data_IF_222543448876
#
_entry.id   IF_222543448876
#
_cell.length_a   1.000
_cell.length_b   1.000
_cell.length_c   1.000
_cell.angle_alpha   90.00
_cell.angle_beta   90.00
_cell.angle_gamma   90.00
#
_symmetry.space_group_name_H-M   'P 1'
#
loop_
_entity.id
_entity.type
_entity.pdbx_description
1 polymer ?
#
# COMPACT_ATOMS: atom_id res chain seq x y z
N UNK A 1 16.14 5.29 -4.56
CA UNK A 1 16.90 5.11 -3.02
C UNK A 1 18.50 4.42 -3.07
N UNK A 2 19.20 4.69 -2.46
CA UNK A 2 20.63 4.27 -1.88
C UNK A 2 20.88 3.62 -0.59
N UNK A 3 20.53 2.14 -0.44
CA UNK A 3 20.79 1.43 0.60
C UNK A 3 22.24 0.75 0.76
N UNK A 4 23.05 0.62 1.82
CA UNK A 4 24.17 -0.11 2.17
C UNK A 4 24.08 -1.50 2.72
N UNK A 5 24.86 -2.01 2.12
CA UNK A 5 25.07 -3.45 2.40
C UNK A 5 24.94 -3.59 4.49
N UNK A 6 25.74 -3.02 5.13
CA UNK A 6 26.12 -2.23 6.31
C UNK A 6 23.98 -2.69 7.17
N UNK A 7 23.38 -1.52 6.01
CA UNK A 7 22.42 -1.38 7.18
C UNK A 7 21.20 -2.70 6.69
N UNK A 8 21.68 -3.23 5.14
CA UNK A 8 20.84 -4.52 5.13
C UNK A 8 21.46 -5.75 6.30
N UNK A 9 22.73 -6.12 6.25
CA UNK A 9 22.98 -6.68 7.62
C UNK A 9 22.43 -6.93 8.94
N UNK A 10 22.57 -5.43 8.98
CA UNK A 10 21.77 -4.83 10.30
C UNK A 10 20.61 -5.46 10.32
N UNK A 11 19.67 -5.56 9.42
CA UNK A 11 17.83 -5.69 8.97
C UNK A 11 17.91 -7.11 9.62
N UNK A 12 18.92 -7.85 8.26
CA UNK A 12 18.73 -9.47 8.54
C UNK A 12 19.09 -9.88 10.09
N UNK A 13 20.47 -9.67 10.41
CA UNK A 13 20.67 -9.87 11.71
C UNK A 13 19.51 -10.00 12.63
N UNK A 14 18.74 -8.89 12.78
CA UNK A 14 18.17 -8.84 13.68
C UNK A 14 16.79 -9.73 13.17
N UNK A 15 16.31 -9.73 12.19
CA UNK A 15 15.48 -10.63 11.74
C UNK A 15 15.54 -12.06 12.24
N UNK A 16 16.93 -12.61 12.29
CA UNK A 16 16.51 -13.75 11.77
C UNK A 16 16.67 -13.87 13.38
N UNK A 17 17.79 -13.00 14.53
CA UNK A 17 17.12 -13.65 16.14
C UNK A 17 15.78 -12.98 16.39
N UNK A 18 15.11 -12.27 15.92
CA UNK A 18 13.80 -11.87 16.44
C UNK A 18 12.90 -12.95 15.93
N UNK A 19 12.82 -13.34 14.93
CA UNK A 19 11.63 -14.99 14.51
C UNK A 19 12.55 -16.27 14.78
N UNK A 20 14.16 -16.24 15.08
CA UNK A 20 14.40 -17.02 15.55
C UNK A 20 14.61 -18.50 14.10
N UNK A 21 15.08 -17.41 13.61
CA UNK A 21 15.16 -18.28 11.76
C UNK A 21 16.28 -19.24 11.59
N UNK A 22 15.55 -20.49 11.11
CA UNK A 22 16.58 -21.85 11.04
C UNK A 22 16.48 -22.40 9.99
N UNK A 23 17.35 -23.94 10.01
CA UNK A 23 16.99 -24.44 8.99
C UNK A 23 16.00 -25.21 8.75
N UNK A 24 15.14 -25.29 10.13
CA UNK A 24 13.59 -25.90 10.17
C UNK A 24 12.41 -24.95 9.16
N UNK A 25 12.47 -23.78 9.32
CA UNK A 25 11.80 -23.35 8.94
C UNK A 25 11.39 -22.91 6.93
N UNK A 26 10.55 -22.41 7.14
CA UNK A 26 10.19 -22.38 6.17
C UNK A 26 8.88 -20.81 5.47
N UNK A 27 9.87 -19.86 4.86
CA UNK A 27 9.12 -18.76 4.37
C UNK A 27 8.87 -18.21 3.27
N UNK A 28 7.76 -17.51 2.94
CA UNK A 28 7.29 -17.53 2.09
C UNK A 28 7.88 -15.89 1.74
N UNK A 29 7.59 -15.78 0.01
CA UNK A 29 8.15 -14.36 -0.59
C UNK A 29 7.16 -13.83 -1.32
N UNK A 30 6.36 -13.42 -0.16
CA UNK A 30 5.10 -12.53 -1.26
C UNK A 30 5.39 -11.63 -1.20
N UNK A 31 7.04 -10.24 -0.51
CA UNK A 31 6.46 -9.61 -1.14
C UNK A 31 6.66 -9.20 -2.66
N UNK A 32 6.40 -8.37 -3.78
CA UNK A 32 6.72 -8.37 -4.51
C UNK A 32 8.05 -7.63 -4.66
N UNK A 33 9.27 -8.20 -5.60
CA UNK A 33 10.53 -7.90 -5.73
C UNK A 33 10.91 -6.17 -5.90
N UNK A 34 10.04 -5.40 -6.08
CA UNK A 34 10.25 -4.38 -6.27
C UNK A 34 9.84 -3.21 -5.04
N UNK A 35 9.32 -4.23 -3.86
CA UNK A 35 9.33 -3.52 -2.62
C UNK A 35 10.35 -3.95 -1.79
N UNK A 36 11.05 -3.09 -1.13
CA UNK A 36 12.20 -3.42 0.48
C UNK A 36 12.00 -4.69 0.85
N UNK A 37 10.66 -4.59 1.20
CA UNK A 37 10.06 -5.73 2.05
C UNK A 37 10.58 -7.38 1.66
N UNK A 38 10.78 -7.34 0.05
CA UNK A 38 11.63 -8.37 -0.31
C UNK A 38 12.73 -8.79 -0.07
N UNK A 39 13.36 -7.82 0.97
CA UNK A 39 14.71 -8.05 0.53
C UNK A 39 15.14 -8.93 2.19
N UNK A 40 14.01 -8.55 3.16
CA UNK A 40 14.05 -9.23 4.65
C UNK A 40 13.61 -11.87 4.79
N UNK A 41 12.68 -11.05 3.11
CA UNK A 41 12.11 -12.17 3.22
C UNK A 41 13.22 -13.22 2.15
N UNK A 42 13.85 -12.86 1.22
CA UNK A 42 14.75 -13.57 0.24
C UNK A 42 16.21 -13.69 1.65
N UNK A 43 16.97 -12.31 2.02
CA UNK A 43 18.49 -12.74 2.58
C UNK A 43 17.96 -13.45 4.07
N UNK A 44 16.89 -12.41 4.61
CA UNK A 44 16.95 -13.16 6.32
C UNK A 44 16.69 -15.06 6.56
N UNK A 45 16.60 -15.62 5.40
CA UNK A 45 15.72 -16.84 4.90
C UNK A 45 16.77 -17.28 4.34
N UNK A 46 17.86 -17.34 3.35
CA UNK A 46 18.67 -18.11 2.82
C UNK A 46 19.85 -18.10 3.50
N UNK A 47 20.16 -16.71 4.46
CA UNK A 47 20.71 -16.98 5.67
C UNK A 47 21.15 -17.36 6.64
N UNK A 48 19.87 -18.17 7.01
CA UNK A 48 19.62 -18.54 7.78
C UNK A 48 19.42 -20.14 7.54
N UNK A 49 19.68 -20.31 6.42
CA UNK A 49 19.73 -21.72 5.82
C UNK A 49 18.48 -22.51 5.75
N UNK A 50 17.21 -21.18 6.12
CA UNK A 50 15.86 -21.91 6.12
C UNK A 50 15.17 -22.36 4.33
N UNK A 51 14.31 -22.72 4.39
CA UNK A 51 13.62 -22.64 3.06
C UNK A 51 13.02 -21.94 2.46
N UNK A 52 13.10 -21.09 1.51
CA UNK A 52 12.56 -19.85 0.62
C UNK A 52 10.99 -20.38 -0.36
N UNK A 53 9.92 -20.64 0.11
CA UNK A 53 9.06 -20.60 -0.77
C UNK A 53 8.65 -19.37 -1.73
N UNK A 54 8.70 -19.43 -3.15
CA UNK A 54 8.06 -18.50 -3.85
C UNK A 54 6.26 -18.95 -4.58
N UNK A 55 5.82 -18.37 -4.08
CA UNK A 55 3.92 -18.24 -4.36
C UNK A 55 3.97 -18.63 -6.18
N UNK A 56 2.92 -19.38 -6.84
CA UNK A 56 2.58 -18.72 -7.98
C UNK A 56 1.95 -17.54 -7.96
N UNK A 57 2.15 -17.18 -9.37
CA UNK A 57 1.74 -15.32 -9.98
C UNK A 57 0.16 -15.61 -9.64
N UNK A 58 -0.35 -14.51 -8.66
CA UNK A 58 -1.25 -13.86 -8.94
C UNK A 58 -2.10 -14.59 -7.11
N UNK A 59 -1.25 -15.46 -6.76
CA UNK A 59 -1.68 -16.37 -5.14
C UNK A 59 -1.31 -14.72 -4.02
N UNK A 60 -0.69 -13.90 -4.36
CA UNK A 60 -0.26 -12.83 -3.66
C UNK A 60 -1.30 -12.00 -3.44
N UNK A 61 -2.18 -12.16 -4.04
CA UNK A 61 -3.29 -11.23 -4.65
C UNK A 61 -5.14 -11.90 -3.88
N UNK A 62 -4.94 -12.94 -3.64
CA UNK A 62 -6.08 -13.69 -2.77
C UNK A 62 -6.22 -14.14 -1.55
N UNK A 63 -6.52 -13.79 -0.69
CA UNK A 63 -6.39 -14.31 0.66
C UNK A 63 -6.52 -15.59 0.99
N UNK A 64 -7.73 -16.11 0.00
CA UNK A 64 -7.87 -17.88 -0.22
C UNK A 64 -6.84 -18.39 -0.86
N UNK A 65 -6.34 -17.82 -1.79
CA UNK A 65 -5.06 -18.54 -2.27
C UNK A 65 -3.90 -18.53 -1.70
N UNK A 66 -3.56 -17.64 -1.18
CA UNK A 66 -2.14 -17.00 -0.19
C UNK A 66 -3.15 -17.96 0.92
N UNK A 67 -3.48 -18.33 1.74
CA UNK A 67 -3.68 -19.28 2.82
C UNK A 67 -3.57 -20.48 2.37
N UNK A 68 -4.15 -21.36 1.40
CA UNK A 68 -4.01 -22.18 0.81
C UNK A 68 -2.44 -22.45 0.52
N UNK A 69 -2.17 -21.52 0.52
CA UNK A 69 -0.08 -21.57 0.16
C UNK A 69 0.53 -21.48 1.12
N UNK A 70 0.07 -20.98 1.81
CA UNK A 70 0.58 -20.88 3.37
C UNK A 70 0.33 -22.48 3.92
N UNK A 71 -0.96 -23.28 3.65
CA UNK A 71 -1.06 -24.19 4.07
C UNK A 71 -0.38 -25.45 3.56
N UNK A 72 -0.37 -25.48 2.27
CA UNK A 72 0.11 -26.69 1.50
C UNK A 72 1.89 -26.28 1.82
N UNK A 73 2.46 -25.23 1.72
CA UNK A 73 4.20 -24.84 1.74
C UNK A 73 4.31 -25.04 3.17
N UNK A 74 3.59 -25.46 3.90
CA UNK A 74 3.41 -25.72 5.74
C UNK A 74 4.54 -24.53 6.02
N UNK A 75 4.63 -23.16 6.10
CA UNK A 75 5.02 -21.88 6.16
C UNK A 75 5.13 -21.96 7.24
N UNK A 76 5.99 -21.36 8.20
CA UNK A 76 6.41 -20.70 9.87
C UNK A 76 6.95 -19.68 9.32
N UNK A 77 6.60 -18.43 8.96
CA UNK A 77 7.18 -17.22 9.02
C UNK A 77 6.73 -16.65 7.87
N UNK A 78 5.67 -15.61 7.69
CA UNK A 78 5.59 -14.54 6.45
C UNK A 78 5.20 -13.60 6.66
N UNK A 79 5.65 -12.73 5.81
CA UNK A 79 5.47 -11.28 5.67
C UNK A 79 4.52 -11.61 4.49
N UNK A 80 3.50 -10.04 5.16
CA UNK A 80 1.73 -9.37 4.26
C UNK A 80 1.68 -8.30 4.58
N UNK A 81 1.78 -7.22 3.24
CA UNK A 81 0.99 -6.32 3.35
C UNK A 81 -0.14 -6.04 4.57
N UNK A 82 0.02 -4.63 5.52
CA UNK A 82 -1.27 -4.55 6.10
C UNK A 82 -2.41 -4.91 5.83
N UNK A 83 -2.89 -4.51 4.89
CA UNK A 83 -4.22 -4.82 4.27
C UNK A 83 -4.79 -6.39 3.70
N UNK A 84 -4.00 -6.83 3.15
CA UNK A 84 -3.84 -8.31 3.27
C UNK A 84 -3.88 -9.05 4.32
N UNK A 85 -2.84 -8.80 5.55
CA UNK A 85 -2.88 -9.34 6.87
C UNK A 85 -4.60 -9.02 7.59
N UNK A 86 -4.67 -7.98 7.43
CA UNK A 86 -6.06 -7.90 7.98
C UNK A 86 -7.70 -8.76 7.27
N UNK A 87 -7.37 -8.71 5.85
CA UNK A 87 -8.18 -10.04 5.41
C UNK A 87 -8.04 -11.16 5.76
N UNK A 88 -6.69 -11.73 5.85
CA UNK A 88 -6.25 -13.18 6.58
C UNK A 88 -6.60 -12.91 7.80
N UNK A 89 -6.50 -12.28 8.44
CA UNK A 89 -7.24 -12.33 10.53
C UNK A 89 -8.44 -12.65 10.26
N UNK A 90 -8.94 -11.58 9.59
CA UNK A 90 -10.48 -11.64 9.63
C UNK A 90 -11.47 -12.81 9.62
N UNK A 91 -10.80 -13.20 8.30
CA UNK A 91 -11.07 -14.84 7.32
C UNK A 91 -10.92 -16.23 8.54
N UNK A 92 -10.28 -15.97 9.84
CA UNK A 92 -8.83 -16.47 10.33
C UNK A 92 -8.11 -17.42 9.47
N UNK A 93 -6.96 -17.86 9.98
CA UNK A 93 -5.75 -18.41 9.50
C UNK A 93 -6.08 -19.91 9.61
N UNK A 94 -5.83 -20.82 8.50
CA UNK A 94 -5.73 -21.95 8.20
C UNK A 94 -5.11 -22.84 9.26
N UNK A 95 -5.38 -24.22 10.03
CA UNK A 95 -4.20 -24.84 10.95
C UNK A 95 -3.16 -25.32 9.60
N UNK A 96 -1.83 -24.52 10.22
CA UNK A 96 -0.95 -24.12 9.59
C UNK A 96 0.40 -24.54 10.87
N UNK A 97 1.32 -24.41 10.12
CA UNK A 97 3.03 -24.32 10.99
C UNK A 97 3.11 -23.18 11.53
N UNK A 98 2.68 -22.10 10.89
CA UNK A 98 2.50 -20.38 10.94
C UNK A 98 2.69 -20.23 12.32
N UNK A 99 4.06 -19.37 12.86
CA UNK A 99 4.21 -19.31 14.26
C UNK A 99 4.03 -17.36 14.12
N UNK A 100 4.91 -16.78 12.67
CA UNK A 100 4.95 -15.75 12.86
C UNK A 100 4.23 -14.99 11.79
N UNK A 101 3.17 -13.95 11.90
CA UNK A 101 2.91 -13.15 10.94
C UNK A 101 3.38 -11.82 10.89
N UNK A 102 4.02 -11.54 9.71
CA UNK A 102 4.91 -10.24 9.99
C UNK A 102 4.19 -9.00 8.72
N UNK A 103 3.52 -8.07 9.54
CA UNK A 103 2.61 -7.26 8.87
C UNK A 103 3.26 -5.33 8.87
N UNK A 104 3.27 -4.93 7.90
CA UNK A 104 3.27 -3.36 7.77
C UNK A 104 2.97 -2.80 6.54
N UNK A 105 3.46 -1.49 6.61
CA UNK A 105 3.48 -0.69 5.35
C UNK A 105 2.29 0.41 5.29
N UNK A 106 0.93 -0.41 6.20
CA UNK A 106 0.25 0.39 6.02
C UNK A 106 -0.52 0.77 8.20
N UNK A 107 -1.42 1.25 8.02
CA UNK A 107 -1.95 1.35 9.62
C UNK A 107 -2.73 -0.22 9.92
N UNK A 108 -2.19 -0.53 10.46
CA UNK A 108 -3.12 -1.83 11.35
C UNK A 108 -4.32 -1.69 11.79
N UNK A 109 -5.41 -2.17 11.79
CA UNK A 109 -6.71 -2.08 12.21
C UNK A 109 -7.44 -3.41 12.60
N UNK A 110 -7.28 -4.01 13.72
CA UNK A 110 -7.82 -5.55 14.04
C UNK A 110 -9.27 -4.79 14.76
N UNK A 111 -10.30 -5.93 14.63
CA UNK A 111 -11.63 -6.23 15.42
C UNK A 111 -11.21 -6.52 16.61
N UNK A 112 -11.82 -5.54 18.20
CA UNK A 112 -12.12 -5.94 19.38
C UNK A 112 -11.69 -7.39 19.94
N UNK A 113 -11.74 -8.55 19.56
CA UNK A 113 -11.91 -9.62 19.59
C UNK A 113 -10.73 -10.66 18.93
N UNK A 114 -10.34 -10.25 18.42
CA UNK A 114 -9.30 -10.96 17.34
C UNK A 114 -8.51 -12.10 18.28
N UNK A 115 -8.86 -13.83 18.44
CA UNK A 115 -8.03 -14.46 18.52
C UNK A 115 -7.12 -14.66 17.06
N UNK A 116 -5.76 -14.23 16.78
CA UNK A 116 -5.03 -14.20 16.07
C UNK A 116 -4.85 -15.70 16.11
N UNK A 117 -4.12 -16.82 16.56
CA UNK A 117 -4.10 -18.10 16.42
C UNK A 117 -2.49 -18.01 16.10
N UNK A 118 -2.02 -17.06 16.06
CA UNK A 118 -0.33 -17.18 15.31
C UNK A 118 0.25 -15.59 15.79
N UNK A 119 1.43 -15.38 15.91
CA UNK A 119 2.15 -14.53 16.57
C UNK A 119 2.14 -13.21 15.68
N UNK A 120 1.40 -11.99 15.52
CA UNK A 120 1.16 -11.06 14.79
C UNK A 120 2.33 -10.19 15.23
N UNK A 121 2.83 -9.85 14.38
CA UNK A 121 4.05 -8.42 14.42
C UNK A 121 3.62 -7.43 13.49
N UNK A 122 3.37 -6.33 14.35
CA UNK A 122 3.34 -5.20 13.39
C UNK A 122 4.47 -3.89 13.21
N UNK A 123 4.70 -4.21 12.03
CA UNK A 123 6.18 -3.32 11.19
C UNK A 123 6.16 -2.14 10.94
N UNK A 124 7.16 -1.04 11.31
CA UNK A 124 7.26 0.65 11.05
C UNK A 124 9.12 0.41 10.45
N UNK A 125 8.69 0.86 9.31
CA UNK A 125 10.20 1.21 8.43
C UNK A 125 10.00 2.06 7.05
N UNK A 126 9.83 3.64 6.97
CA UNK A 126 10.02 3.66 5.91
C UNK A 126 11.41 2.92 5.10
N UNK A 127 11.58 2.73 3.82
CA UNK A 127 12.66 2.36 2.65
C UNK A 127 13.95 3.46 3.33
N UNK A 128 13.96 4.41 3.42
CA UNK A 128 14.86 5.27 3.68
C UNK A 128 15.79 4.72 5.51
N UNK A 129 14.95 4.15 5.96
CA UNK A 129 16.14 3.18 7.25
C UNK A 129 15.88 1.71 6.84
N UNK A 130 15.85 1.42 5.78
CA UNK A 130 16.26 -0.38 5.22
C UNK A 130 15.26 -1.08 6.04
N UNK A 131 13.91 -0.99 5.46
CA UNK A 131 12.44 -1.97 5.63
C UNK A 131 11.85 -1.80 6.84
N UNK A 132 12.71 -1.99 7.64
CA UNK A 132 12.21 -2.27 9.08
C UNK A 132 12.96 -1.02 10.19
N UNK A 133 12.25 0.03 10.58
CA UNK A 133 12.58 0.49 11.63
C UNK A 133 12.50 0.11 12.94
N UNK A 134 11.32 0.05 13.59
CA UNK A 134 10.50 -0.30 14.90
C UNK A 134 9.40 -1.62 14.48
N UNK A 135 9.40 -2.63 15.57
CA UNK A 135 8.50 -3.92 15.27
C UNK A 135 7.74 -4.06 17.04
N UNK A 136 6.63 -4.39 17.05
CA UNK A 136 6.14 -4.74 18.37
C UNK A 136 4.95 -5.84 17.53
N UNK A 137 5.09 -7.13 18.84
CA UNK A 137 3.66 -7.93 18.59
C UNK A 137 3.02 -7.35 19.18
N UNK A 138 1.49 -7.90 18.31
CA UNK A 138 0.29 -7.70 18.32
C UNK A 138 -0.12 -8.24 19.60
N UNK A 139 -1.05 -7.63 20.59
CA UNK A 139 -1.89 -7.88 22.04
C UNK A 139 -3.05 -8.39 21.53
N UNK A 140 -3.68 -9.76 21.84
CA UNK A 140 -5.23 -9.67 22.00
C UNK A 140 -5.70 -8.51 22.24
N UNK A 141 -6.78 -7.98 21.58
CA UNK A 141 -7.61 -6.77 22.54
C UNK A 141 -7.32 -6.11 21.88
N UNK A 142 -5.73 -5.64 21.01
CA UNK A 142 -5.39 -4.17 20.75
C UNK A 142 -5.92 -3.78 19.09
N UNK A 143 -7.13 -2.91 18.84
CA UNK A 143 -7.47 -2.41 17.96
C UNK A 143 -6.37 -1.65 16.83
N UNK A 144 -5.47 -0.98 17.17
CA UNK A 144 -4.60 -0.48 16.52
C UNK A 144 -3.07 -0.63 17.44
N UNK A 145 -2.69 -1.55 17.25
CA UNK A 145 -1.45 -2.01 17.93
C UNK A 145 -0.30 -0.63 17.57
N UNK A 146 0.55 -0.46 18.43
CA UNK A 146 1.62 0.02 18.61
C UNK A 146 2.57 -0.05 17.14
N UNK A 147 2.97 0.70 17.00
CA UNK A 147 4.38 0.16 15.96
C UNK A 147 5.72 -0.39 16.68
N UNK A 148 5.89 -0.36 18.01
CA UNK A 148 6.36 -1.31 18.94
C UNK A 148 7.86 -0.42 19.16
N UNK A 149 9.23 -0.84 19.27
CA UNK A 149 10.35 -0.08 19.92
C UNK A 149 11.17 -0.20 18.57
N UNK A 150 12.27 0.79 18.58
CA UNK A 150 13.61 0.13 17.56
C UNK A 150 13.92 -0.95 17.14
N UNK A 151 14.24 -0.84 16.13
CA UNK A 151 15.25 -2.28 16.23
C UNK A 151 16.65 -2.34 16.35
N UNK A 152 17.83 -3.58 16.31
CA UNK A 152 18.84 -3.54 16.88
C UNK A 152 19.33 -2.56 15.91
N UNK A 153 20.83 -1.48 17.20
CA UNK A 153 21.28 -0.99 16.08
C UNK A 153 20.41 0.41 15.42
N UNK A 154 19.11 0.45 15.36
CA UNK A 154 18.00 1.63 15.19
C UNK A 154 17.59 2.44 16.43
N UNK A 155 18.13 3.98 16.44
CA UNK A 155 17.38 5.18 17.14
C UNK A 155 15.92 5.65 16.67
N UNK A 156 15.24 6.12 17.12
CA UNK A 156 13.79 6.48 17.12
C UNK A 156 13.89 7.68 18.28
N UNK A 157 13.73 8.98 17.69
CA UNK A 157 13.45 10.55 18.23
C UNK A 157 12.49 10.89 17.97
N UNK A 158 11.43 11.60 19.03
CA UNK A 158 10.24 12.16 18.79
C UNK A 158 10.51 13.75 18.81
N UNK A 159 10.85 14.69 18.18
CA UNK A 159 11.25 15.98 18.35
C UNK A 159 9.87 16.91 17.71
N UNK A 160 9.79 17.98 18.44
CA UNK A 160 9.11 19.67 18.01
C UNK A 160 9.88 20.07 16.87
N UNK A 161 9.10 20.81 16.49
CA UNK A 161 9.35 21.99 15.30
C UNK A 161 10.54 22.63 15.90
N UNK A 162 11.37 22.89 16.93
CA UNK A 162 12.30 23.58 17.26
C UNK A 162 13.44 22.17 17.24
N UNK A 163 13.28 20.95 16.55
CA UNK A 163 14.35 19.91 16.53
C UNK A 163 14.52 19.10 18.10
N UNK A 164 14.01 19.65 19.31
CA UNK A 164 13.99 18.94 20.71
C UNK A 164 13.14 17.74 20.65
N UNK A 165 13.70 16.58 21.73
CA UNK A 165 12.94 15.37 21.88
C UNK A 165 11.79 16.00 22.73
N UNK A 166 10.84 15.31 22.67
CA UNK A 166 9.35 15.38 23.29
C UNK A 166 9.45 14.61 24.71
N UNK A 167 8.35 15.03 25.54
CA UNK A 167 8.06 14.15 26.56
C UNK A 167 7.20 12.83 26.65
N UNK A 168 7.30 12.28 27.15
CA UNK A 168 6.75 11.15 27.39
C UNK A 168 5.13 11.39 27.28
N UNK A 169 4.34 10.41 25.76
CA UNK A 169 2.97 10.33 25.65
C UNK A 169 2.67 11.53 24.45
N UNK A 170 3.63 12.79 24.73
CA UNK A 170 3.52 14.02 23.55
C UNK A 170 3.41 13.60 22.31
N UNK A 171 2.60 14.05 21.28
CA UNK A 171 3.38 13.51 19.78
C UNK A 171 4.73 14.46 19.67
N UNK A 172 5.47 14.01 18.69
CA UNK A 172 6.49 14.71 17.89
C UNK A 172 6.88 13.87 16.19
N UNK A 173 7.40 14.42 15.40
CA UNK A 173 7.77 14.43 14.59
C UNK A 173 9.05 13.10 14.73
N UNK A 174 8.48 12.19 13.80
CA UNK A 174 9.77 10.96 14.16
C UNK A 174 10.58 10.80 12.87
N UNK A 175 12.03 10.66 13.96
CA UNK A 175 13.67 10.83 12.98
C UNK A 175 13.77 9.53 13.91
N UNK A 176 14.36 9.31 12.51
CA UNK A 176 14.96 7.86 12.41
C UNK A 176 16.84 7.57 12.21
N UNK A 177 17.18 7.14 13.14
CA UNK A 177 18.91 7.14 13.50
C UNK A 177 19.48 5.67 13.40
N UNK A 178 20.77 5.65 13.42
CA UNK A 178 21.51 4.31 13.69
C UNK A 178 21.71 3.33 12.35
N UNK A 179 21.75 2.14 12.37
CA UNK A 179 22.31 1.43 11.13
C UNK A 179 21.57 1.65 9.64
N UNK A 180 20.24 1.27 10.32
CA UNK A 180 19.22 1.24 9.19
C UNK A 180 19.38 2.68 7.95
N UNK A 181 19.84 3.51 8.72
CA UNK A 181 19.48 5.05 7.82
C UNK A 181 20.01 5.03 6.62
N UNK A 182 19.70 5.11 5.41
CA UNK A 182 20.43 4.51 3.58
C UNK A 182 21.44 6.19 3.80
N UNK A 183 22.16 5.82 2.46
CA UNK A 183 22.80 6.41 1.63
C UNK A 183 22.11 8.45 1.61
N UNK A 184 21.12 7.76 1.24
CA UNK A 184 19.89 9.21 0.60
C UNK A 184 19.43 8.75 -0.67
N UNK A 185 18.62 9.84 -1.40
CA UNK A 185 18.65 9.51 -2.65
C UNK A 185 19.08 9.51 -3.42
N UNK A 186 19.14 8.69 -4.92
CA UNK A 186 19.91 8.29 -5.94
C UNK A 186 19.81 9.82 -7.00
N UNK A 187 20.64 10.62 -7.10
CA UNK A 187 21.00 11.47 -8.20
C UNK A 187 19.97 13.03 -7.47
N UNK A 188 19.33 12.63 -6.23
CA UNK A 188 18.90 14.24 -5.88
C UNK A 188 19.64 14.36 -4.74
N UNK A 189 20.61 15.19 -4.51
CA UNK A 189 21.19 15.74 -3.61
C UNK A 189 20.57 16.49 -2.78
N UNK A 190 19.63 17.62 -3.44
CA UNK A 190 18.64 18.58 -2.64
C UNK A 190 17.93 17.76 -1.57
N UNK A 191 17.21 16.87 -1.97
CA UNK A 191 16.11 16.17 -1.32
C UNK A 191 16.77 15.23 -0.02
N UNK A 192 17.97 14.61 -0.72
CA UNK A 192 18.99 14.10 0.40
C UNK A 192 19.41 15.02 1.33
N UNK A 193 20.03 15.97 1.39
CA UNK A 193 20.21 17.37 2.23
C UNK A 193 18.18 17.61 3.22
N UNK A 194 17.78 17.82 2.63
CA UNK A 194 16.29 18.22 3.49
C UNK A 194 15.72 16.94 4.28
N UNK A 195 16.34 15.68 3.82
CA UNK A 195 15.49 14.20 4.62
C UNK A 195 16.75 13.76 5.52
N UNK A 196 17.67 13.77 5.13
CA UNK A 196 18.97 12.98 5.94
C UNK A 196 19.47 13.87 6.34
N UNK A 197 19.13 14.63 7.98
CA UNK A 197 19.99 15.72 8.83
C UNK A 197 21.13 15.37 9.27
N UNK A 198 21.91 16.04 9.74
CA UNK A 198 23.01 15.86 11.04
C UNK A 198 22.34 15.64 11.95
N UNK A 199 22.91 14.37 12.91
CA UNK A 199 21.83 13.91 14.06
C UNK A 199 22.70 14.62 15.17
N UNK A 200 21.93 15.82 15.43
CA UNK A 200 21.98 16.46 17.05
C UNK A 200 22.28 15.49 18.22
N UNK A 201 22.19 14.95 18.48
CA UNK A 201 22.27 13.40 19.30
C UNK A 201 23.58 12.60 19.37
N UNK A 202 24.35 12.37 17.88
CA UNK A 202 25.09 11.95 17.60
C UNK A 202 26.40 11.41 18.86
N UNK A 203 26.74 10.11 18.92
CA UNK A 203 27.70 9.66 19.47
C UNK A 203 29.56 9.91 18.84
N UNK A 204 29.21 9.74 17.61
CA UNK A 204 29.83 9.69 16.62
C UNK A 204 29.83 10.88 15.64
N UNK A 205 30.80 11.31 15.20
CA UNK A 205 30.74 12.08 13.78
C UNK A 205 30.28 11.54 12.92
N UNK A 206 29.51 11.94 11.81
CA UNK A 206 28.85 11.98 10.83
C UNK A 206 27.32 11.17 10.65
N UNK A 207 27.48 10.72 12.02
CA UNK A 207 25.78 10.20 11.99
C UNK A 207 24.54 11.01 11.59
N UNK A 208 23.47 10.38 11.06
CA UNK A 208 22.67 11.51 10.20
C UNK A 208 20.85 10.56 11.04
N UNK A 209 20.02 11.72 10.75
CA UNK A 209 18.92 11.12 11.18
C UNK A 209 17.88 11.05 9.96
N UNK A 210 16.88 10.39 9.74
CA UNK A 210 16.04 10.84 8.25
C UNK A 210 14.94 10.85 9.09
N UNK A 211 14.29 11.98 8.65
CA UNK A 211 12.99 12.77 8.81
C UNK A 211 12.06 11.87 7.70
N UNK A 212 11.02 11.44 9.21
CA UNK A 212 9.92 10.55 8.64
C UNK A 212 8.85 11.46 7.89
N UNK A 213 8.41 12.49 8.38
CA UNK A 213 7.31 13.36 8.03
C UNK A 213 6.19 12.05 8.77
N UNK A 214 6.32 11.72 10.05
CA UNK A 214 5.67 10.49 10.69
C UNK A 214 5.36 11.55 11.96
N UNK A 215 3.90 11.44 12.68
CA UNK A 215 3.78 12.13 13.67
C UNK A 215 3.72 10.30 14.69
N UNK A 216 3.95 10.81 15.90
CA UNK A 216 4.12 9.64 17.09
C UNK A 216 3.85 9.91 18.39
N UNK A 217 4.16 9.02 19.30
CA UNK A 217 4.14 9.24 20.52
C UNK A 217 4.52 8.16 21.24
N UNK A 218 5.41 8.09 22.46
CA UNK A 218 6.06 6.98 22.85
C UNK A 218 5.14 6.54 24.08
N UNK A 219 4.63 5.75 24.42
CA UNK A 219 3.65 5.07 25.40
C UNK A 219 3.89 4.56 26.47
N UNK A 220 3.52 4.65 27.82
CA UNK A 220 4.04 4.54 28.94
C UNK A 220 4.65 3.11 29.34
N UNK A 221 4.79 2.33 28.27
CA UNK A 221 5.04 0.80 28.03
C UNK A 221 6.45 0.55 27.44
N UNK A 222 6.86 2.09 26.59
CA UNK A 222 8.18 1.93 26.02
C UNK A 222 7.63 1.67 24.48
N UNK A 223 6.43 1.08 23.92
CA UNK A 223 6.26 1.28 22.52
C UNK A 223 6.09 2.35 22.10
N UNK A 224 6.33 2.76 20.66
CA UNK A 224 5.71 4.05 19.70
C UNK A 224 4.38 3.68 19.05
N UNK A 225 3.66 5.00 19.65
CA UNK A 225 2.22 4.40 18.88
C UNK A 225 2.47 5.56 17.60
N UNK A 226 2.09 5.55 16.35
CA UNK A 226 2.20 5.79 15.79
C UNK A 226 0.49 6.91 15.26
N UNK A 227 0.59 8.04 14.90
CA UNK A 227 -0.87 9.42 15.11
C UNK A 227 -0.99 9.55 13.55
N UNK A 228 -0.26 9.58 12.32
CA UNK A 228 -0.46 10.09 11.05
C UNK A 228 0.72 10.64 10.68
N UNK A 229 0.40 11.08 9.21
CA UNK A 229 1.88 12.13 8.85
C UNK A 229 1.52 13.42 9.01
N UNK A 230 2.73 14.53 9.05
CA UNK A 230 2.82 15.66 9.06
C UNK A 230 2.50 16.49 7.24
N UNK A 231 3.10 15.62 6.75
CA UNK A 231 2.97 16.08 4.73
C UNK A 231 1.53 15.58 4.09
N UNK A 232 1.51 15.79 3.16
CA UNK A 232 0.87 14.96 2.18
C UNK A 232 1.27 13.72 1.45
N UNK A 233 2.06 13.22 1.64
CA UNK A 233 2.45 11.99 1.40
C UNK A 233 1.21 10.83 1.84
N UNK A 234 0.64 9.70 1.31
CA UNK A 234 -0.55 8.73 0.99
C UNK A 234 -0.18 7.57 0.98
N UNK A 235 -0.83 6.74 2.44
CA UNK A 235 -0.56 5.49 2.10
C UNK A 235 -2.13 4.93 2.01
N UNK A 236 -1.91 4.02 0.68
CA UNK A 236 -3.11 3.50 0.04
C UNK A 236 -2.57 1.77 -0.50
N UNK A 237 -3.08 1.11 0.49
CA UNK A 237 -2.67 -0.37 0.38
C UNK A 237 -1.81 -0.92 0.65
N UNK A 238 -0.48 -0.68 1.21
CA UNK A 238 0.88 -0.38 1.59
C UNK A 238 1.43 0.00 0.99
N UNK A 239 1.23 0.49 -0.82
CA UNK A 239 1.38 1.28 -1.47
C UNK A 239 1.96 2.58 -0.89
N UNK A 240 3.15 3.27 -0.74
CA UNK A 240 3.60 4.79 -0.35
C UNK A 240 3.33 5.73 -1.64
N UNK A 241 2.13 6.63 -1.77
CA UNK A 241 2.22 7.37 -2.82
C UNK A 241 2.14 9.17 -2.69
N UNK A 242 2.88 9.72 -3.54
CA UNK A 242 3.59 10.90 -3.15
C UNK A 242 2.83 11.72 -4.63
N UNK A 243 1.95 12.23 -3.70
CA UNK A 243 0.69 13.09 -4.59
C UNK A 243 1.45 13.98 -5.67
N UNK A 244 2.64 14.77 -5.21
CA UNK A 244 3.25 15.21 -5.93
C UNK A 244 3.84 14.50 -7.10
N UNK A 245 3.87 12.88 -7.34
CA UNK A 245 4.49 12.58 -8.25
C UNK A 245 3.60 12.41 -9.53
N UNK A 246 2.15 12.18 -9.40
CA UNK A 246 0.95 12.39 -10.52
C UNK A 246 0.71 13.48 -10.53
N UNK A 247 0.88 14.68 -9.55
CA UNK A 247 0.56 16.44 -10.06
C UNK A 247 1.53 16.35 -11.46
N UNK A 248 3.19 15.93 -11.33
CA UNK A 248 3.52 16.57 -11.82
C UNK A 248 3.24 15.83 -13.32
N UNK A 249 2.89 14.31 -13.28
CA UNK A 249 2.54 13.82 -14.80
C UNK A 249 1.47 14.45 -14.94
N UNK A 250 0.24 14.90 -14.56
CA UNK A 250 -0.94 15.49 -14.82
C UNK A 250 -0.38 16.97 -15.48
N UNK A 251 0.46 17.57 -15.22
CA UNK A 251 1.08 18.38 -15.61
C UNK A 251 1.78 18.28 -16.78
N UNK A 252 2.28 17.56 -16.98
CA UNK A 252 3.14 17.14 -18.15
C UNK A 252 1.69 17.30 -19.58
N UNK A 253 0.66 17.06 -18.87
CA UNK A 253 -0.86 17.43 -19.87
C UNK A 253 -0.41 18.87 -20.63
N UNK A 254 0.09 19.32 -21.42
CA UNK A 254 0.23 20.65 -21.80
C UNK A 254 -1.46 21.61 -21.83
N UNK A 255 -2.51 20.98 -21.91
CA UNK A 255 -3.98 21.24 -21.66
C UNK A 255 -4.06 21.15 -20.04
N UNK A 256 -3.76 20.98 -19.14
CA UNK A 256 -3.84 21.59 -17.78
C UNK A 256 -2.85 22.67 -17.31
N UNK A 257 -3.27 23.59 -16.29
CA UNK A 257 -2.89 24.69 -15.84
C UNK A 257 -2.56 24.29 -14.34
N UNK A 258 -3.02 23.82 -13.61
CA UNK A 258 -2.92 22.84 -12.16
C UNK A 258 -3.86 21.84 -12.19
N UNK A 259 -3.05 21.03 -11.18
CA UNK A 259 -3.51 19.92 -10.57
C UNK A 259 -3.48 19.91 -8.78
N UNK A 260 -4.05 19.35 -8.38
CA UNK A 260 -3.54 18.25 -6.97
C UNK A 260 -4.33 17.13 -6.91
N UNK A 261 -3.54 16.10 -6.36
CA UNK A 261 -3.92 14.83 -5.94
C UNK A 261 -4.04 14.50 -4.47
N UNK A 262 -5.42 14.15 -4.21
CA UNK A 262 -5.59 13.42 -2.88
C UNK A 262 -6.53 12.26 -2.61
N UNK A 263 -6.02 11.52 -1.45
CA UNK A 263 -6.78 10.30 -1.08
C UNK A 263 -8.25 10.93 -0.76
N UNK A 264 -9.40 10.24 -0.62
CA UNK A 264 -10.28 10.75 0.13
C UNK A 264 -11.30 9.23 -0.04
N UNK A 265 -11.97 9.13 1.35
CA UNK A 265 -12.78 7.86 1.67
C UNK A 265 -13.62 7.06 0.39
N UNK A 266 -12.78 6.06 -0.02
CA UNK A 266 -13.94 5.76 -1.18
C UNK A 266 -15.39 4.88 -0.46
N UNK A 267 -16.36 4.35 -1.56
CA UNK A 267 -17.83 3.82 -1.17
C UNK A 267 -17.50 3.16 0.29
N UNK A 268 -16.30 1.96 -0.09
CA UNK A 268 -16.24 1.13 0.82
C UNK A 268 -15.30 1.29 2.19
N UNK A 269 -14.65 2.73 2.39
CA UNK A 269 -13.69 2.45 3.56
C UNK A 269 -12.22 2.89 3.12
N UNK A 270 -11.94 2.03 2.14
CA UNK A 270 -10.89 2.25 1.67
C UNK A 270 -10.37 3.86 0.80
N UNK A 271 -8.89 4.44 0.88
CA UNK A 271 -9.28 5.53 0.85
C UNK A 271 -8.81 5.16 -0.90
N UNK A 272 -9.00 6.37 -2.00
CA UNK A 272 -9.00 6.07 -3.37
C UNK A 272 -8.86 7.80 -3.35
N UNK A 273 -7.51 7.56 -4.90
CA UNK A 273 -6.71 8.87 -5.68
C UNK A 273 -8.41 9.51 -5.93
N UNK A 274 -8.14 10.59 -5.88
CA UNK A 274 -8.92 11.81 -6.63
C UNK A 274 -7.92 12.57 -7.25
N UNK A 275 -8.19 13.18 -8.57
CA UNK A 275 -7.40 14.16 -9.01
C UNK A 275 -8.68 15.55 -9.61
N UNK A 276 -8.08 16.45 -8.85
CA UNK A 276 -8.86 17.55 -9.66
C UNK A 276 -7.82 18.70 -10.08
N UNK A 277 -8.22 19.22 -11.31
CA UNK A 277 -7.53 19.55 -12.35
C UNK A 277 -8.21 20.68 -12.86
N UNK A 278 -7.14 21.91 -13.46
CA UNK A 278 -7.63 23.18 -13.97
C UNK A 278 -7.25 22.96 -15.34
N UNK A 279 -8.08 23.31 -16.76
CA UNK A 279 -7.50 23.15 -17.69
C UNK A 279 -6.86 24.51 -18.18
N UNK A 280 -6.73 24.74 -19.02
CA UNK A 280 -5.53 26.13 -19.57
C UNK A 280 -6.30 26.62 -20.69
N UNK A 281 -7.54 25.77 -21.04
CA UNK A 281 -8.64 26.32 -22.10
C UNK A 281 -9.64 26.38 -21.84
N UNK A 282 -10.99 26.49 -23.04
CA UNK A 282 -12.23 26.48 -22.76
C UNK A 282 -12.50 24.68 -22.46
N UNK A 283 -11.67 23.73 -22.92
CA UNK A 283 -12.37 22.63 -23.40
C UNK A 283 -11.31 21.57 -22.17
N UNK A 284 -11.60 21.22 -21.20
CA UNK A 284 -10.57 20.38 -20.48
C UNK A 284 -10.71 19.31 -20.94
N UNK A 285 -9.40 18.45 -20.44
CA UNK A 285 -9.29 16.65 -21.28
C UNK A 285 -10.37 15.91 -20.28
N UNK A 286 -11.25 15.31 -21.11
CA UNK A 286 -11.85 14.00 -20.16
C UNK A 286 -10.88 13.68 -19.58
N UNK A 287 -11.77 12.93 -18.09
CA UNK A 287 -11.55 11.47 -17.05
C UNK A 287 -10.46 10.58 -18.33
N UNK A 288 -11.52 10.39 -18.90
CA UNK A 288 -10.55 8.85 -19.96
C UNK A 288 -8.91 10.05 -20.82
N UNK A 289 -9.07 10.25 -21.08
CA UNK A 289 -7.93 11.47 -21.72
C UNK A 289 -6.73 11.21 -20.37
N UNK A 290 -7.01 11.78 -19.70
CA UNK A 290 -6.41 12.36 -18.39
C UNK A 290 -5.81 10.62 -17.89
N UNK A 291 -6.40 9.66 -17.30
CA UNK A 291 -6.00 8.43 -17.08
C UNK A 291 -5.15 7.61 -18.01
N UNK A 292 -5.68 7.71 -19.58
CA UNK A 292 -4.96 6.68 -20.40
C UNK A 292 -3.37 7.90 -20.62
N UNK A 293 -3.23 9.03 -20.41
CA UNK A 293 -2.34 9.79 -20.23
C UNK A 293 -1.19 9.42 -19.01
N UNK A 294 -1.85 9.48 -17.93
CA UNK A 294 -1.09 8.70 -17.13
C UNK A 294 -0.65 7.42 -16.71
N UNK A 295 -1.50 6.54 -17.40
CA UNK A 295 -1.22 4.89 -17.04
C UNK A 295 -0.04 5.01 -18.53
N UNK A 296 0.51 5.52 -19.22
CA UNK A 296 1.57 5.44 -19.81
C UNK A 296 3.42 5.70 -19.22
N UNK A 297 2.96 6.65 -18.18
CA UNK A 297 4.09 6.77 -17.35
C UNK A 297 4.05 6.26 -15.97
N UNK A 298 3.35 6.31 -15.34
CA UNK A 298 2.77 5.94 -14.03
C UNK A 298 2.58 4.11 -14.26
N UNK A 299 2.89 3.68 -12.55
CA UNK A 299 1.98 2.39 -12.30
C UNK A 299 0.55 2.69 -12.01
N UNK A 300 -0.08 1.98 -12.32
CA UNK A 300 -1.71 1.69 -11.95
C UNK A 300 -2.31 1.92 -10.47
N UNK A 301 -0.96 1.43 -9.56
CA UNK A 301 -1.67 2.34 -8.55
C UNK A 301 -1.68 3.33 -8.13
N UNK A 302 -0.79 4.35 -8.89
CA UNK A 302 -0.77 5.64 -9.07
C UNK A 302 -1.33 6.71 -9.68
N UNK A 303 -2.13 6.25 -10.68
CA UNK A 303 -3.40 6.41 -11.23
C UNK A 303 -4.63 6.46 -10.65
N UNK A 304 -5.76 7.83 -10.25
CA UNK A 304 -6.18 8.42 -9.95
C UNK A 304 -7.65 7.73 -10.46
N UNK A 305 -9.03 7.55 -9.54
CA UNK A 305 -10.00 6.87 -10.02
C UNK A 305 -10.90 7.95 -10.38
N UNK A 306 -10.84 9.11 -9.93
CA UNK A 306 -11.48 10.00 -10.32
C UNK A 306 -11.08 10.92 -10.47
N UNK A 307 -11.76 11.97 -11.91
CA UNK A 307 -10.89 12.98 -12.45
C UNK A 307 -11.89 14.05 -11.92
N UNK A 308 -11.57 15.14 -11.20
CA UNK A 308 -12.69 16.17 -10.98
C UNK A 308 -12.22 17.53 -11.49
N UNK A 309 -13.09 17.96 -12.90
CA UNK A 309 -12.43 19.35 -13.65
C UNK A 309 -12.61 20.88 -12.56
N UNK A 310 -11.95 21.58 -12.48
CA UNK A 310 -12.25 22.64 -11.29
C UNK A 310 -12.16 23.73 -12.69
N UNK A 311 -12.89 24.78 -12.21
CA UNK A 311 -12.56 26.21 -12.51
C UNK A 311 -11.28 26.92 -11.88
N UNK A 312 -10.98 26.65 -10.79
CA UNK A 312 -10.00 27.29 -9.53
C UNK A 312 -9.97 25.89 -9.00
N UNK A 313 -8.28 26.19 -8.10
CA UNK A 313 -8.08 25.30 -6.94
C UNK A 313 -8.58 26.68 -6.06
N UNK A 314 -9.23 25.56 -4.74
CA UNK A 314 -9.36 26.80 -3.68
C UNK A 314 -7.51 26.84 -2.79
N UNK A 315 -7.94 28.07 -2.43
CA UNK A 315 -6.12 28.68 -1.54
C UNK A 315 -6.27 28.62 0.01
N UNK A 316 -5.39 28.62 0.44
CA UNK A 316 -4.98 29.51 1.60
C UNK A 316 -4.18 30.36 1.61
N UNK A 317 -4.92 31.72 2.66
CA UNK A 317 -3.66 32.58 3.21
C UNK A 317 -2.32 32.59 2.36
N UNK A 318 -1.80 31.24 2.14
CA UNK A 318 -0.27 31.26 2.09
C UNK A 318 -0.20 31.15 0.79
N UNK A 319 -1.40 30.95 -0.27
CA UNK A 319 -1.22 30.69 -1.73
C UNK A 319 -1.05 29.06 -2.29
N UNK A 320 -1.27 28.05 -1.02
CA UNK A 320 -1.39 26.40 -0.77
C UNK A 320 -2.73 26.20 -1.70
N UNK A 321 -2.63 25.00 -2.38
CA UNK A 321 -3.98 24.91 -1.75
C UNK A 321 -4.88 24.17 -1.01
N UNK A 322 -5.90 24.54 -0.69
CA UNK A 322 -6.42 24.33 0.37
C UNK A 322 -7.33 22.82 0.19
N UNK A 323 -7.26 21.99 0.89
CA UNK A 323 -7.33 20.46 0.13
C UNK A 323 -8.92 20.37 0.95
N UNK A 324 -8.91 21.09 2.67
CA UNK A 324 -10.18 21.02 2.88
C UNK A 324 -11.25 21.21 2.68
N UNK A 325 -11.23 22.32 1.40
CA UNK A 325 -12.11 23.02 0.71
C UNK A 325 -12.38 21.85 -1.00
N UNK A 326 -12.22 21.34 -1.15
CA UNK A 326 -11.80 20.41 -2.32
C UNK A 326 -13.00 19.60 -2.11
N UNK A 327 -14.10 19.68 -3.00
CA UNK A 327 -15.09 19.08 -3.27
C UNK A 327 -14.97 17.42 -3.06
N UNK A 328 -15.85 16.52 -2.39
CA UNK A 328 -15.79 15.79 -1.69
C UNK A 328 -16.62 14.82 -2.78
N UNK A 329 -16.12 14.00 -3.79
CA UNK A 329 -17.19 13.71 -5.38
C UNK A 329 -16.64 12.10 -4.85
N UNK A 330 -17.73 11.61 -4.62
CA UNK A 330 -17.95 9.84 -4.65
C UNK A 330 -17.55 9.66 -6.13
N UNK A 331 -17.14 8.45 -6.17
CA UNK A 331 -17.24 7.83 -7.45
C UNK A 331 -18.67 7.99 -8.89
N UNK A 332 -18.50 8.79 -9.74
CA UNK A 332 -19.88 9.12 -9.80
C UNK A 332 -20.39 7.48 -9.94
N UNK A 333 -21.65 7.20 -9.79
CA UNK A 333 -22.03 6.21 -10.45
C UNK A 333 -22.75 6.38 -11.41
N UNK A 334 -22.92 6.20 -12.47
CA UNK A 334 -23.67 6.39 -13.67
C UNK A 334 -25.71 6.13 -13.18
N UNK A 335 -26.55 6.43 -13.93
CA UNK A 335 -27.94 5.67 -13.74
C UNK A 335 -27.81 4.78 -14.03
N UNK A 336 -28.31 3.22 -13.62
CA UNK A 336 -28.54 1.76 -13.40
C UNK A 336 -28.81 1.40 -14.72
N UNK A 337 -28.01 0.70 -15.49
CA UNK A 337 -28.31 -0.17 -16.62
C UNK A 337 -28.28 -1.47 -16.46
N UNK A 338 -29.42 -2.13 -16.59
CA UNK A 338 -29.11 -3.72 -16.29
C UNK A 338 -28.46 -4.39 -17.66
N UNK A 339 -28.39 -5.67 -17.21
CA UNK A 339 -27.51 -6.64 -17.89
C UNK A 339 -28.57 -6.82 -19.02
N UNK A 340 -27.38 -6.77 -19.84
CA UNK A 340 -28.53 -7.36 -21.33
C UNK A 340 -28.25 -8.71 -22.21
N UNK A 341 -27.21 -9.27 -21.22
CA UNK A 341 -26.73 -10.77 -21.85
C UNK A 341 -26.67 -11.62 -20.83
N UNK A 342 -26.80 -12.57 -20.71
CA UNK A 342 -25.85 -13.68 -19.62
C UNK A 342 -24.52 -13.28 -19.42
N UNK A 343 -24.05 -13.36 -20.12
CA UNK A 343 -22.12 -13.05 -19.48
C UNK A 343 -22.43 -11.72 -19.12
N UNK A 344 -23.43 -10.64 -19.31
CA UNK A 344 -23.23 -9.67 -18.68
C UNK A 344 -23.26 -9.84 -17.32
N UNK A 345 -24.73 -10.53 -16.88
CA UNK A 345 -25.42 -10.74 -15.53
C UNK A 345 -24.14 -12.06 -14.76
N UNK A 346 -23.48 -12.61 -15.91
CA UNK A 346 -22.49 -13.41 -14.42
C UNK A 346 -21.44 -12.53 -14.53
N UNK A 347 -20.66 -11.73 -15.24
CA UNK A 347 -19.84 -10.77 -14.68
C UNK A 347 -20.19 -9.66 -13.62
N UNK A 348 -21.25 -8.66 -14.18
CA UNK A 348 -22.17 -8.03 -12.79
C UNK A 348 -22.24 -8.83 -11.61
N UNK A 349 -22.94 -10.09 -11.21
CA UNK A 349 -22.73 -11.13 -10.09
C UNK A 349 -21.45 -11.01 -9.79
N UNK A 350 -20.27 -11.53 -10.20
CA UNK A 350 -18.80 -11.84 -9.72
C UNK A 350 -18.78 -10.41 -8.92
N UNK A 351 -18.55 -8.90 -9.89
CA UNK A 351 -18.66 -8.20 -9.00
C UNK A 351 -19.22 -7.88 -8.01
N UNK A 352 -20.36 -7.56 -8.09
CA UNK A 352 -21.06 -7.37 -7.08
C UNK A 352 -20.65 -8.46 -5.43
N UNK A 353 -19.99 -9.69 -5.98
CA UNK A 353 -19.85 -10.51 -4.65
C UNK A 353 -18.29 -9.61 -3.79
N UNK A 354 -17.71 -9.51 -5.01
CA UNK A 354 -16.46 -8.95 -4.75
C UNK A 354 -16.02 -7.92 -4.53
N UNK A 355 -17.00 -6.79 -4.95
CA UNK A 355 -16.96 -5.39 -4.49
C UNK A 355 -18.26 -5.43 -3.32
N UNK A 356 -18.79 -6.12 -2.71
CA UNK A 356 -19.60 -6.36 -1.86
C UNK A 356 -20.50 -5.38 -1.97
N UNK A 357 -21.13 -5.13 -3.20
CA UNK A 357 -22.35 -4.37 -3.65
C UNK A 357 -24.08 -5.04 -3.77
N UNK A 358 -24.58 -4.64 -3.45
CA UNK A 358 -26.04 -5.28 -4.13
C UNK A 358 -26.38 -5.43 -5.31
N UNK A 359 -26.20 -4.48 -6.24
CA UNK A 359 -26.01 -4.70 -7.83
C UNK A 359 -24.83 -3.48 -8.52
N UNK A 360 -24.46 -4.34 -9.76
CA UNK A 360 -23.43 -3.28 -10.36
C UNK A 360 -24.34 -3.38 -11.79
N UNK A 361 -23.83 -1.98 -12.12
CA UNK A 361 -24.69 -1.24 -13.38
C UNK A 361 -23.40 -2.02 -14.85
N UNK A 362 -24.02 -2.62 -15.69
CA UNK A 362 -22.93 -3.03 -16.95
C UNK A 362 -21.84 -1.83 -17.67
N UNK A 363 -22.82 -0.47 -17.43
CA UNK A 363 -21.63 0.40 -17.68
C UNK A 363 -20.55 1.14 -15.97
N UNK A 364 -20.75 0.45 -14.89
CA UNK A 364 -19.42 1.12 -14.45
C UNK A 364 -18.63 0.61 -13.89
N UNK A 365 -18.17 1.45 -13.98
CA UNK A 365 -16.30 1.64 -13.93
C UNK A 365 -16.10 0.69 -13.02
N UNK A 366 -15.28 -0.31 -12.90
CA UNK A 366 -14.90 -1.98 -11.90
C UNK A 366 -14.07 -1.03 -10.59
N UNK A 367 -12.87 0.08 -11.20
CA UNK A 367 -12.32 0.81 -10.17
C UNK A 367 -13.20 2.44 -9.49
N UNK A 368 -13.99 2.79 -10.50
CA UNK A 368 -15.05 3.80 -10.10
C UNK A 368 -15.73 3.19 -8.42
N UNK A 369 -16.24 1.41 -8.80
CA UNK A 369 -17.17 0.89 -7.32
C UNK A 369 -15.84 0.65 -6.30
N UNK A 370 -14.75 1.38 -6.53
CA UNK A 370 -13.85 0.96 -5.23
C UNK A 370 -13.21 -0.12 -5.76
N UNK A 371 -13.06 -0.95 -6.82
CA UNK A 371 -12.56 -1.86 -7.11
C UNK A 371 -10.92 -1.24 -7.29
N UNK A 372 -10.22 -2.00 -7.31
CA UNK A 372 -8.62 -2.29 -7.23
C UNK A 372 -7.82 -3.35 -8.00
N UNK A 373 -6.29 -3.82 -7.60
CA UNK A 373 -5.96 -4.87 -8.13
C UNK A 373 -5.51 -6.07 -7.36
N UNK A 374 -6.30 -5.86 -6.27
CA UNK A 374 -6.53 -7.12 -5.45
C UNK A 374 -8.07 -7.80 -5.83
N UNK A 375 -8.73 -6.72 -5.67
CA UNK A 375 -9.67 -7.12 -5.96
C UNK A 375 -10.17 -7.29 -7.69
N UNK A 376 -9.34 -6.83 -8.67
CA UNK A 376 -9.15 -7.27 -10.19
C UNK A 376 -8.78 -8.53 -9.92
N UNK A 377 -7.48 -9.17 -9.37
CA UNK A 377 -7.34 -10.33 -9.89
C UNK A 377 -8.25 -11.42 -8.65
N UNK A 378 -8.88 -10.70 -7.72
CA UNK A 378 -10.21 -11.63 -7.45
C UNK A 378 -11.03 -11.94 -8.54
N UNK A 379 -10.97 -10.80 -9.38
CA UNK A 379 -12.34 -10.71 -10.34
C UNK A 379 -12.01 -12.02 -11.49
N UNK A 380 -10.62 -11.57 -12.02
CA UNK A 380 -10.04 -12.30 -13.26
C UNK A 380 -9.90 -14.30 -12.71
N UNK A 381 -9.42 -14.28 -11.05
CA UNK A 381 -9.87 -15.27 -10.86
C UNK A 381 -10.91 -16.14 -10.39
N UNK A 382 -12.18 -15.48 -10.59
CA UNK A 382 -13.28 -16.36 -10.33
C UNK A 382 -13.79 -16.43 -11.86
N UNK A 383 -13.66 -15.09 -12.69
CA UNK A 383 -13.77 -15.26 -14.45
C UNK A 383 -13.20 -16.11 -14.97
N UNK A 384 -12.20 -16.31 -14.74
CA UNK A 384 -11.76 -17.62 -15.30
C UNK A 384 -12.14 -19.00 -14.86
N UNK A 385 -12.39 -19.03 -13.64
CA UNK A 385 -12.96 -20.41 -13.35
C UNK A 385 -14.72 -20.80 -13.57
N UNK A 386 -15.14 -19.32 -13.94
CA UNK A 386 -16.87 -19.20 -14.51
C UNK A 386 -16.81 -19.54 -15.77
N UNK A 387 -15.49 -19.32 -16.74
CA UNK A 387 -15.90 -19.23 -17.92
C UNK A 387 -15.14 -20.16 -18.37
N UNK A 388 -14.06 -20.93 -17.83
CA UNK A 388 -13.39 -22.21 -18.26
C UNK A 388 -11.92 -21.22 -19.39
N UNK A 389 -11.70 -20.04 -19.19
CA UNK A 389 -11.06 -18.53 -20.29
C UNK A 389 -9.58 -18.50 -19.68
N UNK A 390 -8.53 -18.57 -20.00
CA UNK A 390 -7.54 -18.07 -19.63
C UNK A 390 -7.17 -16.35 -19.98
N UNK A 391 -8.36 -15.54 -18.94
CA UNK A 391 -8.38 -14.32 -18.74
C UNK A 391 -7.22 -13.58 -18.31
N UNK A 392 -6.37 -12.90 -18.57
CA UNK A 392 -5.33 -11.90 -18.39
C UNK A 392 -6.11 -10.73 -17.28
N UNK A 393 -5.00 -10.51 -16.44
CA UNK A 393 -5.48 -9.29 -15.22
C UNK A 393 -5.27 -7.90 -15.96
N UNK A 394 -4.83 -7.87 -17.06
CA UNK A 394 -4.88 -6.50 -17.64
C UNK A 394 -6.33 -6.57 -18.69
N UNK A 395 -6.68 -7.58 -18.38
CA UNK A 395 -8.51 -7.31 -19.25
C UNK A 395 -9.41 -6.14 -18.66
N UNK A 396 -9.58 -6.78 -17.30
CA UNK A 396 -10.20 -5.84 -16.44
C UNK A 396 -9.27 -4.38 -16.55
N UNK A 397 -8.46 -4.15 -16.78
CA UNK A 397 -7.70 -2.59 -16.88
C UNK A 397 -7.87 -1.85 -18.26
N UNK A 398 -8.37 -3.09 -19.13
CA UNK A 398 -7.93 -2.39 -20.28
C UNK A 398 -9.82 -2.09 -20.53
N UNK A 399 -10.34 -3.48 -20.20
CA UNK A 399 -12.03 -3.18 -19.99
C UNK A 399 -12.70 -3.08 -18.42
N UNK A 400 -12.90 -1.94 -18.20
CA UNK A 400 -13.39 -1.21 -17.14
C UNK A 400 -14.85 -1.52 -16.71
N UNK A 401 -15.62 -1.76 -17.73
CA UNK A 401 -16.65 -1.86 -17.64
C UNK A 401 -17.39 -3.39 -17.30
N UNK A 402 -18.31 -4.15 -17.34
CA UNK A 402 -19.19 -5.39 -17.51
C UNK A 402 -19.33 -5.15 -18.86
N UNK A 403 -20.42 -4.09 -19.59
CA UNK A 403 -20.05 -3.80 -20.89
C UNK A 403 -18.96 -4.44 -21.84
N UNK A 404 -17.80 -3.60 -21.84
CA UNK A 404 -16.58 -3.75 -22.64
C UNK A 404 -15.61 -4.98 -22.26
N UNK A 405 -15.90 -5.94 -21.12
CA UNK A 405 -15.16 -7.12 -20.56
C UNK A 405 -16.57 -8.08 -21.11
N UNK A 406 -17.43 -7.65 -21.17
CA UNK A 406 -18.39 -8.99 -22.21
C UNK A 406 -17.81 -9.37 -23.26
N UNK A 407 -17.64 -8.03 -24.00
CA UNK A 407 -17.80 -7.84 -25.37
C UNK A 407 -16.30 -8.55 -25.36
N UNK A 408 -15.03 -8.24 -24.65
CA UNK A 408 -14.00 -8.53 -24.58
C UNK A 408 -13.85 -10.27 -24.46
N UNK A 409 -14.76 -10.88 -23.33
CA UNK A 409 -14.89 -12.16 -23.55
C UNK A 409 -15.27 -12.92 -24.82
N UNK A 410 -16.31 -12.07 -25.17
CA UNK A 410 -16.72 -12.72 -26.60
C UNK A 410 -15.94 -12.46 -27.51
N UNK A 411 -15.12 -11.83 -27.88
CA UNK A 411 -14.20 -12.48 -28.98
C UNK A 411 -13.11 -12.65 -28.34
N UNK A 412 -13.04 -13.49 -27.30
CA UNK A 412 -11.94 -14.32 -27.37
C UNK A 412 -12.18 -15.96 -27.22
N UNK A 413 -14.03 -15.94 -26.71
CA UNK A 413 -14.70 -17.33 -27.36
C UNK A 413 -14.38 -17.67 -28.26
N UNK A 414 -14.85 -16.62 -29.58
CA UNK A 414 -15.03 -16.41 -31.15
C UNK A 414 -13.54 -17.17 -31.82
N UNK A 415 -12.86 -16.85 -31.26
CA UNK A 415 -11.17 -16.86 -31.79
C UNK A 415 -10.77 -18.87 -31.41
N UNK A 416 -11.38 -19.09 -30.57
CA UNK A 416 -10.76 -20.58 -30.09
C UNK A 416 -11.87 -21.58 -30.37
N UNK A 417 -13.07 -20.99 -31.15
CA UNK A 417 -13.75 -22.48 -31.85
C UNK A 417 -12.89 -22.40 -33.43
#
# INVERSE_FOLDING_TARGET
MAVTHGSLINLIDWHQDRYRLGVDDVVSQVANPSFDAACWEVWGTLLAGARLVVPDAGVETSAEALAEHLRASRTTVTFVPTPMAQVLLRRGLPQSRLRHLLTGGDTLTLPEHSDLGVTVWNHYGPTENTVVATAGPVRAGQVRPPIGTPITNVTAYLLDERGLPVGLGMPGELHLGGAGVARGYVGRPDLTADRFLPDPFATEPGQRLYRTGDLARWRPDGTLEFLGRTDRQIKIRGYRIEPGEIEAALLGNNRLREATVQAVPGPHGDPVLVAYVVARGLLAPSAADLRTGLARTLPEYLVPSVFVTMPELPRLPSGKVDGARLPVVAPENGDFVAPRTELEASIAGAWARILHLEQVSVVDDFFGLGGHSLLATQAVAELRRMFELDLPLRAIFDHRTVEDLAVFIESQRSESR
#
